data_IF_249481956384
#
_entry.id   IF_249481956384
#
_cell.length_a   1.000
_cell.length_b   1.000
_cell.length_c   1.000
_cell.angle_alpha   90.00
_cell.angle_beta   90.00
_cell.angle_gamma   90.00
#
_symmetry.space_group_name_H-M   'P 1'
#
loop_
_entity.id
_entity.type
_entity.pdbx_description
1 polymer ?
#
# COMPACT_ATOMS: atom_id res chain seq x y z
N UNK A 1 -1.05 8.31 0.12
CA UNK A 1 -1.93 6.92 0.22
C UNK A 1 -2.66 6.49 1.34
N UNK A 2 -1.72 6.46 2.53
CA UNK A 2 -3.07 6.26 3.59
C UNK A 2 -4.16 6.78 3.79
N UNK A 3 -3.80 8.32 3.07
CA UNK A 3 -4.73 9.31 3.93
C UNK A 3 -4.80 10.03 1.80
N UNK A 4 -4.79 9.03 0.98
CA UNK A 4 -5.02 9.44 0.09
C UNK A 4 -6.59 8.66 -0.82
N UNK A 5 -6.95 8.85 -1.86
CA UNK A 5 -8.10 7.95 -2.30
C UNK A 5 -8.18 6.91 -2.99
N UNK A 6 -8.85 6.31 -3.80
CA UNK A 6 -8.73 5.47 -4.63
C UNK A 6 -7.80 5.56 -6.47
N UNK A 7 -7.93 7.14 -6.78
CA UNK A 7 -7.06 7.31 -7.63
C UNK A 7 -5.58 7.65 -7.42
N UNK A 8 -5.38 7.70 -6.00
CA UNK A 8 -3.97 7.29 -5.70
C UNK A 8 -3.57 6.28 -5.51
N UNK A 9 -4.42 5.01 -5.58
CA UNK A 9 -4.03 3.76 -5.59
C UNK A 9 -4.55 3.30 -7.27
N UNK A 10 -4.85 4.06 -7.99
CA UNK A 10 -4.72 3.72 -9.48
C UNK A 10 -3.45 3.80 -9.83
N UNK A 11 -3.55 5.47 -9.61
CA UNK A 11 -1.87 5.65 -10.24
C UNK A 11 -0.83 5.22 -10.12
N UNK A 12 -0.99 4.59 -8.77
CA UNK A 12 0.30 3.75 -8.20
C UNK A 12 0.33 2.31 -9.09
N UNK A 13 -0.81 1.76 -9.09
CA UNK A 13 -0.66 0.54 -9.84
C UNK A 13 -0.26 0.97 -11.33
N UNK A 14 -0.98 1.96 -12.16
CA UNK A 14 -0.18 2.02 -13.18
C UNK A 14 1.36 2.47 -13.12
N UNK A 15 1.92 2.65 -12.50
CA UNK A 15 3.40 2.90 -11.82
C UNK A 15 4.03 1.32 -11.72
N UNK A 16 3.42 0.67 -11.05
CA UNK A 16 3.83 -0.79 -10.34
C UNK A 16 2.86 -2.18 -10.88
N UNK A 17 2.74 -2.46 -12.11
CA UNK A 17 1.95 -3.15 -12.81
C UNK A 17 1.90 -4.62 -12.42
N UNK A 18 2.61 -4.95 -11.79
CA UNK A 18 2.64 -6.15 -10.67
C UNK A 18 2.10 -6.12 -9.36
N UNK A 19 1.13 -5.06 -8.91
CA UNK A 19 0.51 -4.86 -7.62
C UNK A 19 -0.86 -5.58 -8.11
N UNK A 20 -0.44 -6.54 -6.62
CA UNK A 20 -1.77 -6.99 -6.43
C UNK A 20 -3.19 -5.64 -5.90
N UNK A 21 -3.85 -5.07 -6.92
CA UNK A 21 -4.54 -3.51 -6.46
C UNK A 21 -5.74 -3.91 -5.41
N UNK A 22 -5.62 -5.51 -5.13
CA UNK A 22 -6.91 -6.08 -4.19
C UNK A 22 -6.45 -5.98 -3.32
N UNK A 23 -5.45 -6.54 -2.65
CA UNK A 23 -4.41 -6.92 -1.75
C UNK A 23 -3.81 -5.25 -0.89
N UNK A 24 -3.53 -4.58 -1.94
CA UNK A 24 -3.20 -3.33 -1.85
C UNK A 24 -3.81 -2.07 -0.97
N UNK A 25 -5.03 -2.60 -1.40
CA UNK A 25 -6.98 -1.87 -1.08
C UNK A 25 -7.14 -2.22 0.12
N UNK A 26 -7.01 -3.49 0.52
CA UNK A 26 -7.64 -3.76 2.28
C UNK A 26 -6.48 -3.47 2.75
N UNK A 27 -5.21 -3.80 2.15
CA UNK A 27 -4.09 -2.97 3.55
C UNK A 27 -4.28 -1.51 4.07
N UNK A 28 -4.61 -0.77 3.15
CA UNK A 28 -4.91 0.75 3.00
C UNK A 28 -6.05 0.87 3.70
N UNK A 29 -7.34 0.42 3.46
CA UNK A 29 -7.91 0.44 4.25
C UNK A 29 -8.10 -0.11 5.79
N UNK A 30 -7.42 -1.23 6.48
CA UNK A 30 -6.57 -1.57 7.54
C UNK A 30 -6.33 -0.59 8.07
N UNK A 31 -5.24 0.25 7.50
CA UNK A 31 -4.23 1.27 7.97
C UNK A 31 -5.13 2.63 8.44
N UNK A 32 -6.23 2.81 7.74
CA UNK A 32 -7.22 4.00 7.38
C UNK A 32 -7.95 3.56 9.47
N UNK A 33 -7.96 2.57 9.20
CA UNK A 33 -9.41 2.23 10.27
C UNK A 33 -8.31 2.11 11.58
N UNK A 34 -7.30 1.63 11.22
CA UNK A 34 -5.68 2.06 12.43
C UNK A 34 -6.21 3.01 12.76
N UNK A 35 -5.49 3.96 12.09
CA UNK A 35 -5.70 5.56 11.98
C UNK A 35 -6.75 6.23 12.94
N UNK A 36 -7.42 6.04 12.28
CA UNK A 36 -9.09 6.45 12.86
C UNK A 36 -9.51 6.16 14.37
N UNK A 37 -9.07 4.89 14.61
CA UNK A 37 -9.31 4.41 16.15
C UNK A 37 -7.46 4.68 16.92
N UNK A 38 -7.18 5.46 16.73
CA UNK A 38 -5.25 5.74 17.19
C UNK A 38 -4.70 4.42 18.14
N UNK A 39 -5.54 3.16 16.80
CA UNK A 39 -4.45 1.91 17.24
C UNK A 39 -3.44 1.87 16.53
N UNK A 40 -2.06 1.14 17.33
CA UNK A 40 -1.11 1.14 16.65
C UNK A 40 -0.60 0.83 15.13
N UNK A 41 0.08 1.25 14.02
CA UNK A 41 -0.09 0.90 12.88
C UNK A 41 0.56 -0.12 12.22
N UNK A 42 -0.02 -0.95 12.54
CA UNK A 42 0.44 -2.70 12.12
C UNK A 42 0.01 -2.95 10.06
N UNK A 43 -1.15 -2.48 9.94
CA UNK A 43 -1.61 -2.17 9.09
C UNK A 43 -0.79 -1.26 7.40
N UNK A 44 0.15 -0.23 8.55
CA UNK A 44 0.57 0.89 7.80
C UNK A 44 2.00 0.32 7.49
N UNK A 45 2.87 -0.39 8.78
CA UNK A 45 3.91 -1.04 8.09
C UNK A 45 4.14 -2.40 7.37
N UNK A 46 2.95 -3.02 7.23
CA UNK A 46 2.38 -4.12 6.30
C UNK A 46 2.34 -2.88 4.52
N UNK A 47 1.46 -2.08 4.48
CA UNK A 47 1.80 -1.36 3.50
C UNK A 47 2.85 -0.57 2.65
N UNK A 48 3.57 -0.66 3.57
CA UNK A 48 4.99 0.17 3.53
C UNK A 48 5.92 -0.83 2.57
N UNK A 49 6.19 -2.17 3.51
CA UNK A 49 6.67 -3.30 3.37
C UNK A 49 6.22 -3.99 1.76
N UNK A 50 5.25 -3.97 1.63
CA UNK A 50 4.33 -4.48 0.75
C UNK A 50 4.92 -3.40 -0.64
N UNK A 51 5.17 -1.94 -0.58
CA UNK A 51 5.34 -1.07 -1.64
C UNK A 51 6.77 -1.46 -2.11
N UNK A 52 7.73 -1.58 -0.37
CA UNK A 52 9.45 -1.79 -1.14
C UNK A 52 9.47 -2.86 -1.49
N UNK A 53 8.80 -4.07 -1.48
CA UNK A 53 9.05 -5.63 -1.89
C UNK A 53 8.82 -5.02 -3.65
N UNK A 54 7.58 -4.17 -3.63
CA UNK A 54 7.50 -4.13 -5.59
C UNK A 54 8.27 -3.47 -6.09
N UNK A 55 8.96 -2.15 -5.20
CA UNK A 55 10.19 -1.22 -6.21
C UNK A 55 11.76 -2.07 -6.08
N UNK A 56 12.04 -2.95 -5.03
CA UNK A 56 13.01 -3.61 -5.68
C UNK A 56 12.53 -4.84 -6.52
N UNK A 57 11.33 -5.70 -6.70
CA UNK A 57 11.51 -6.35 -7.88
C UNK A 57 11.69 -5.67 -8.93
N UNK A 58 10.92 -4.26 -9.19
CA UNK A 58 10.75 -3.27 -10.30
C UNK A 58 12.28 -3.11 -10.77
N UNK A 59 13.02 -2.80 -9.67
CA UNK A 59 14.49 -2.97 -10.02
C UNK A 59 15.05 -3.76 -10.07
N UNK A 60 14.98 -4.83 -10.19
CA UNK A 60 15.41 -6.44 -10.31
C UNK A 60 16.57 -6.13 -8.96
N UNK A 61 16.36 -5.86 -7.84
CA UNK A 61 17.64 -6.14 -6.58
C UNK A 61 17.08 -7.19 -5.82
N UNK A 62 16.49 -8.53 -6.37
CA UNK A 62 15.87 -9.34 -5.54
C UNK A 62 16.12 -10.47 -6.42
#
# INVERSE_FOLDING_TARGET
MIDGNDEDLERFVNEYPDTDRQQLRSLIRHAQHEKARNKPPAAARKVFKYIRDLDELQRGLR
#
